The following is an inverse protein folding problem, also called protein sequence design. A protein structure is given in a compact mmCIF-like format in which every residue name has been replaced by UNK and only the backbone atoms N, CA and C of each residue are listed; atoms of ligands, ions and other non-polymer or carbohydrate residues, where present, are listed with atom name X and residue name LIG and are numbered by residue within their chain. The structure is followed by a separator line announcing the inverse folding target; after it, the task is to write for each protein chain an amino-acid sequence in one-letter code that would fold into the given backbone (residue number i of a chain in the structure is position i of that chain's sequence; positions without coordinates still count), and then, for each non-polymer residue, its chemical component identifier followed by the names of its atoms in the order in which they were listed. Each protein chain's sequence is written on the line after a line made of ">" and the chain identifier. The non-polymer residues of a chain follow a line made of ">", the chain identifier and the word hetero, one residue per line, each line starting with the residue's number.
data_IF_984214591985
#
_entry.id   IF_984214591985
#
_cell.length_a   1.000
_cell.length_b   1.000
_cell.length_c   1.000
_cell.angle_alpha   90.00
_cell.angle_beta   90.00
_cell.angle_gamma   90.00
#
_symmetry.space_group_name_H-M   'P 1'
#
loop_
_entity.id
_entity.type
_entity.pdbx_description
1 polymer ?
#
# COMPACT_ATOMS: atom_id res chain seq x y z
N UNK A 1 25.00 52.01 -59.30
CA UNK A 1 25.50 51.25 -60.61
C UNK A 1 25.83 49.80 -59.80
N UNK A 2 24.98 48.88 -60.42
CA UNK A 2 23.96 48.81 -61.63
C UNK A 2 22.78 47.98 -60.98
N UNK A 3 21.53 47.89 -61.09
CA UNK A 3 20.56 47.55 -62.31
C UNK A 3 20.27 45.96 -62.41
N UNK A 4 19.14 45.29 -62.52
CA UNK A 4 17.82 45.08 -62.53
C UNK A 4 16.85 44.43 -62.28
N UNK A 5 15.62 44.86 -61.64
CA UNK A 5 14.57 44.94 -62.58
C UNK A 5 14.07 43.57 -63.70
N UNK A 6 12.70 43.07 -63.04
CA UNK A 6 11.56 42.10 -64.00
C UNK A 6 10.62 42.42 -63.01
N UNK A 7 9.58 43.49 -63.04
CA UNK A 7 8.35 43.49 -63.92
C UNK A 7 7.42 42.31 -63.99
N UNK A 8 6.15 42.51 -63.27
CA UNK A 8 4.72 42.71 -63.05
C UNK A 8 3.81 42.52 -63.00
N UNK A 9 2.60 42.67 -62.02
CA UNK A 9 0.99 43.24 -62.83
C UNK A 9 0.74 43.56 -61.24
N UNK A 10 -0.15 44.74 -61.09
CA UNK A 10 -1.09 45.72 -61.34
C UNK A 10 -2.47 45.01 -61.56
N UNK A 11 -2.87 45.02 -60.33
CA UNK A 11 -4.85 45.69 -60.81
C UNK A 11 -4.96 46.71 -59.48
N UNK A 12 -5.47 47.70 -59.50
CA UNK A 12 -5.79 48.31 -58.72
C UNK A 12 -7.26 48.95 -58.79
N UNK A 13 -7.83 49.95 -57.45
CA UNK A 13 -9.02 50.85 -57.14
C UNK A 13 -10.32 50.03 -57.52
N UNK A 14 -11.00 50.32 -56.24
CA UNK A 14 -11.77 51.64 -55.72
C UNK A 14 -11.91 52.03 -54.59
N UNK A 15 -11.41 53.04 -54.26
CA UNK A 15 -11.99 54.11 -52.88
C UNK A 15 -13.64 54.64 -52.70
N UNK A 16 -14.57 54.21 -52.05
CA UNK A 16 -15.74 55.34 -51.54
C UNK A 16 -16.41 54.06 -50.68
N UNK A 17 -16.83 55.43 -49.61
CA UNK A 17 -17.09 56.59 -48.96
C UNK A 17 -17.44 56.14 -47.74
N UNK A 18 -17.29 56.97 -46.83
CA UNK A 18 -18.20 57.28 -45.38
C UNK A 18 -19.50 57.90 -45.67
N UNK A 19 -20.03 57.24 -44.83
CA UNK A 19 -21.38 58.37 -44.08
C UNK A 19 -22.22 57.22 -42.66
N UNK A 20 -22.26 58.72 -42.02
CA UNK A 20 -22.47 58.19 -40.23
C UNK A 20 -23.64 57.81 -40.50
N UNK A 21 -24.24 57.08 -39.28
CA UNK A 21 -25.49 57.61 -38.58
C UNK A 21 -25.45 56.50 -37.25
N UNK A 22 -25.51 56.79 -36.33
CA UNK A 22 -25.71 56.64 -34.62
C UNK A 22 -26.68 55.57 -34.80
N UNK A 23 -26.46 54.31 -33.95
CA UNK A 23 -26.77 53.98 -32.17
C UNK A 23 -25.80 52.99 -31.58
N UNK A 24 -25.83 52.83 -30.62
CA UNK A 24 -24.95 52.11 -29.58
C UNK A 24 -25.73 50.73 -29.47
N UNK A 25 -24.93 49.92 -29.58
CA UNK A 25 -24.86 48.00 -29.13
C UNK A 25 -23.74 48.02 -28.43
N UNK A 26 -24.35 47.74 -26.78
CA UNK A 26 -22.90 47.27 -26.07
C UNK A 26 -23.12 45.87 -26.57
N UNK A 27 -21.66 45.22 -26.98
CA UNK A 27 -21.11 43.94 -27.03
C UNK A 27 -20.02 43.62 -26.23
N UNK A 28 -20.45 42.82 -25.05
CA UNK A 28 -19.56 42.41 -23.91
C UNK A 28 -17.92 42.15 -24.14
N UNK A 29 -17.27 42.02 -23.47
CA UNK A 29 -15.73 41.41 -23.50
C UNK A 29 -15.73 39.78 -23.55
N UNK A 30 -15.02 39.74 -24.65
CA UNK A 30 -14.77 38.53 -24.61
C UNK A 30 -13.94 37.92 -23.67
N UNK A 31 -14.40 37.15 -22.89
CA UNK A 31 -13.90 35.61 -21.89
C UNK A 31 -12.84 34.87 -22.52
N UNK A 32 -12.06 34.87 -22.16
CA UNK A 32 -10.70 33.69 -22.65
C UNK A 32 -11.08 32.67 -22.02
N UNK A 33 -11.28 31.52 -22.78
CA UNK A 33 -11.37 30.11 -23.00
C UNK A 33 -11.59 29.57 -21.57
N UNK A 34 -12.77 29.19 -21.08
CA UNK A 34 -13.24 28.33 -20.14
C UNK A 34 -12.49 26.88 -20.31
N UNK A 35 -11.81 26.31 -19.11
CA UNK A 35 -11.73 24.94 -19.22
C UNK A 35 -13.16 24.43 -18.15
N UNK A 36 -13.93 24.02 -19.17
CA UNK A 36 -15.33 23.09 -18.99
C UNK A 36 -15.62 22.87 -17.58
N UNK A 37 -16.17 23.91 -16.96
CA UNK A 37 -16.21 22.84 -15.34
C UNK A 37 -17.41 22.33 -15.40
N UNK A 38 -16.76 21.05 -14.72
CA UNK A 38 -17.54 19.81 -14.89
C UNK A 38 -17.43 18.24 -15.49
N UNK A 39 -16.26 18.87 -16.64
CA UNK A 39 -15.55 17.19 -17.14
C UNK A 39 -15.03 16.62 -16.84
N UNK A 40 -14.17 17.10 -15.73
CA UNK A 40 -13.29 15.84 -14.94
C UNK A 40 -13.67 15.40 -13.91
N UNK A 41 -13.53 13.55 -14.22
CA UNK A 41 -13.82 12.90 -12.88
C UNK A 41 -12.51 12.39 -12.22
N UNK A 42 -12.71 11.77 -10.99
CA UNK A 42 -11.45 11.40 -10.06
C UNK A 42 -10.89 10.20 -10.60
N UNK A 43 -11.45 9.28 -11.90
CA UNK A 43 -10.46 7.98 -12.68
C UNK A 43 -9.64 9.22 -13.59
N UNK A 44 -9.81 10.51 -13.64
CA UNK A 44 -8.85 10.79 -14.74
C UNK A 44 -7.87 11.65 -14.18
N UNK A 45 -7.92 12.13 -13.02
CA UNK A 45 -6.49 12.51 -11.97
C UNK A 45 -5.95 11.62 -11.19
N UNK A 46 -4.79 11.48 -11.04
CA UNK A 46 -3.71 10.90 -10.52
C UNK A 46 -3.67 11.59 -9.14
N UNK A 47 -4.69 11.33 -8.54
CA UNK A 47 -5.11 12.13 -7.12
C UNK A 47 -4.42 11.47 -5.93
N UNK A 48 -3.59 11.66 -5.27
CA UNK A 48 -2.67 11.01 -4.32
C UNK A 48 -3.56 10.60 -2.61
N UNK A 49 -4.02 9.63 -2.13
CA UNK A 49 -4.69 9.80 -0.71
C UNK A 49 -3.85 11.18 0.23
N UNK A 50 -4.80 11.91 1.24
CA UNK A 50 -4.84 12.54 1.91
C UNK A 50 -5.24 12.06 3.35
N UNK A 51 -4.97 12.49 4.38
CA UNK A 51 -5.35 11.95 5.84
C UNK A 51 -5.84 13.16 6.72
N UNK A 52 -6.50 12.88 7.71
CA UNK A 52 -7.26 13.25 8.88
C UNK A 52 -5.93 13.60 9.37
N UNK A 53 -5.75 14.84 10.59
CA UNK A 53 -4.77 14.59 11.62
C UNK A 53 -3.46 14.30 11.17
N UNK A 54 -3.15 14.18 10.06
CA UNK A 54 -2.04 13.53 9.42
C UNK A 54 -1.27 14.76 8.38
N UNK A 55 0.56 14.33 8.49
CA UNK A 55 0.92 15.68 7.73
C UNK A 55 0.92 14.73 6.38
N UNK A 56 0.15 15.69 5.37
CA UNK A 56 0.12 15.37 4.11
C UNK A 56 1.18 16.41 2.89
N UNK A 57 2.21 15.47 2.79
CA UNK A 57 3.38 16.64 2.11
C UNK A 57 2.96 16.40 0.18
N UNK A 58 3.16 17.63 -0.29
CA UNK A 58 2.69 17.56 -1.68
C UNK A 58 3.74 18.39 -2.23
N UNK A 59 4.66 17.91 -3.78
CA UNK A 59 5.49 18.52 -4.30
C UNK A 59 4.66 18.72 -5.69
N UNK A 60 4.64 19.87 -5.98
CA UNK A 60 4.20 20.49 -6.79
C UNK A 60 4.99 21.12 -8.02
N UNK A 61 4.79 20.70 -9.06
CA UNK A 61 5.91 21.31 -10.09
C UNK A 61 5.33 22.52 -10.43
N UNK A 62 6.60 23.42 -11.50
CA UNK A 62 5.94 24.23 -11.94
C UNK A 62 4.79 24.31 -13.54
N UNK A 63 3.46 24.72 -13.19
CA UNK A 63 2.52 24.58 -14.03
C UNK A 63 1.73 24.07 -14.06
N UNK A 64 2.03 22.37 -12.63
CA UNK A 64 1.20 21.29 -12.68
C UNK A 64 0.21 21.87 -11.76
N UNK A 65 -0.78 20.98 -11.59
CA UNK A 65 -1.64 20.43 -10.90
C UNK A 65 -1.60 19.36 -10.15
N UNK A 66 -1.54 19.26 -8.94
CA UNK A 66 -1.56 17.66 -7.70
C UNK A 66 -2.82 18.02 -7.16
N UNK A 67 -3.20 16.50 -7.51
CA UNK A 67 -4.98 16.45 -6.57
C UNK A 67 -4.58 15.29 -5.52
N UNK A 68 -5.07 15.55 -4.30
CA UNK A 68 -5.17 14.89 -3.17
C UNK A 68 -6.69 14.64 -2.55
N UNK A 69 -6.75 13.64 -2.95
CA UNK A 69 -8.26 12.83 -2.68
C UNK A 69 -8.33 12.11 -1.13
N UNK A 70 -9.87 12.58 -0.57
CA UNK A 70 -10.14 12.10 1.24
C UNK A 70 -11.48 12.01 1.08
N UNK A 71 -11.36 11.29 1.99
CA UNK A 71 -13.26 10.81 2.57
C UNK A 71 -13.67 11.01 3.78
N UNK A 72 -14.64 12.17 4.13
CA UNK A 72 -15.41 12.54 5.54
C UNK A 72 -16.27 11.88 5.63
N UNK A 73 -17.05 11.52 6.80
CA UNK A 73 -18.62 11.49 7.50
C UNK A 73 -19.24 12.53 6.74
N UNK A 74 -20.53 12.22 6.05
CA UNK A 74 -21.25 13.48 5.81
C UNK A 74 -21.92 14.49 7.23
N UNK A 75 -21.71 15.82 6.86
CA UNK A 75 -21.82 16.60 8.23
C UNK A 75 -21.29 17.40 8.61
N UNK A 76 -19.84 16.31 8.88
CA UNK A 76 -18.79 17.09 9.51
C UNK A 76 -18.01 18.55 8.60
N UNK A 77 -17.46 19.75 10.30
CA UNK A 77 -17.05 20.85 9.72
C UNK A 77 -15.83 20.38 9.28
N UNK A 78 -15.77 20.19 8.28
CA UNK A 78 -13.90 20.31 7.93
C UNK A 78 -13.13 21.39 7.54
N UNK A 79 -12.10 21.48 8.14
CA UNK A 79 -10.96 22.44 7.81
C UNK A 79 -9.59 22.04 7.21
N UNK A 80 -9.18 22.88 6.24
CA UNK A 80 -8.31 22.89 5.32
C UNK A 80 -7.36 23.47 5.80
N UNK A 81 -5.86 23.55 5.96
CA UNK A 81 -4.70 24.35 5.96
C UNK A 81 -3.51 23.79 4.89
N UNK A 82 -3.06 25.26 4.61
CA UNK A 82 -2.06 24.79 3.91
C UNK A 82 -1.05 25.83 3.92
N UNK A 83 0.55 24.94 4.37
CA UNK A 83 1.71 25.95 4.29
C UNK A 83 2.36 25.41 3.16
N UNK A 84 2.90 26.11 2.67
CA UNK A 84 4.28 25.75 1.64
C UNK A 84 5.68 25.70 2.83
N UNK A 85 6.10 24.45 2.01
CA UNK A 85 7.49 24.61 2.90
C UNK A 85 8.84 24.73 2.22
N UNK A 86 9.20 26.35 2.54
CA UNK A 86 10.00 26.82 1.92
C UNK A 86 10.76 27.23 0.90
N UNK A 87 10.64 28.08 0.16
CA UNK A 87 11.25 28.87 -1.03
C UNK A 87 11.78 30.13 -0.82
N UNK A 88 12.17 31.00 -0.03
CA UNK A 88 12.75 31.98 0.64
C UNK A 88 11.62 33.27 0.26
N UNK A 89 10.40 32.98 -0.18
CA UNK A 89 9.07 34.08 -0.90
C UNK A 89 8.07 33.09 -1.26
N UNK A 90 7.27 33.68 -0.59
CA UNK A 90 5.61 33.06 -0.89
C UNK A 90 5.24 32.52 -1.95
N UNK A 91 5.50 31.74 -1.98
CA UNK A 91 5.04 30.49 -3.16
C UNK A 91 3.44 30.87 -3.17
N UNK A 92 2.79 31.80 -4.44
CA UNK A 92 1.41 31.62 -4.50
C UNK A 92 0.78 30.19 -5.20
N UNK A 93 0.65 29.84 -4.28
CA UNK A 93 -0.52 28.67 -4.29
C UNK A 93 -1.49 28.96 -3.99
N UNK A 94 -2.31 28.35 -5.49
CA UNK A 94 -3.83 28.37 -5.14
C UNK A 94 -4.11 26.74 -4.71
N UNK A 95 -5.47 26.58 -4.50
CA UNK A 95 -6.36 25.86 -3.84
C UNK A 95 -7.56 25.28 -4.69
N UNK A 96 -8.22 24.45 -5.49
CA UNK A 96 -9.62 24.57 -5.32
C UNK A 96 -10.16 23.12 -4.82
N UNK A 97 -11.14 22.96 -3.80
CA UNK A 97 -12.00 21.81 -3.56
C UNK A 97 -13.55 21.71 -4.39
N UNK A 98 -12.89 20.18 -4.76
CA UNK A 98 -13.99 19.43 -5.34
C UNK A 98 -14.76 18.55 -4.54
N UNK A 99 -15.97 18.48 -4.53
CA UNK A 99 -16.65 17.44 -4.29
C UNK A 99 -17.16 16.47 -5.02
N UNK A 100 -16.84 14.80 -4.98
CA UNK A 100 -16.97 14.03 -5.89
C UNK A 100 -18.21 13.44 -5.76
N UNK A 101 -18.94 13.80 -6.85
CA UNK A 101 -20.51 13.64 -7.11
C UNK A 101 -20.42 11.45 -7.00
N UNK A 102 -21.78 11.26 -7.30
CA UNK A 102 -22.07 9.64 -7.41
C UNK A 102 -21.60 8.65 -8.59
N UNK A 103 -21.39 9.65 -9.55
CA UNK A 103 -20.87 9.56 -11.13
C UNK A 103 -19.67 9.62 -11.41
N UNK A 104 -19.18 9.95 -10.38
CA UNK A 104 -17.45 10.44 -10.21
C UNK A 104 -16.80 11.30 -10.73
N UNK A 105 -17.55 12.48 -10.88
CA UNK A 105 -17.38 13.98 -11.66
C UNK A 105 -16.97 14.44 -10.68
N UNK A 106 -16.44 16.11 -10.31
CA UNK A 106 -15.66 17.00 -9.70
C UNK A 106 -16.62 17.83 -9.90
N UNK A 107 -17.62 18.12 -8.82
CA UNK A 107 -18.26 19.18 -8.41
C UNK A 107 -17.53 20.71 -7.81
N UNK A 108 -17.17 21.86 -8.20
CA UNK A 108 -16.69 22.22 -7.32
C UNK A 108 -17.13 23.05 -6.11
N UNK A 109 -16.62 23.01 -4.93
CA UNK A 109 -17.01 23.64 -3.84
C UNK A 109 -17.03 25.07 -4.10
N UNK A 110 -18.20 25.84 -3.59
CA UNK A 110 -17.79 27.44 -4.01
C UNK A 110 -17.31 28.29 -3.56
N UNK A 111 -17.38 27.88 -1.80
CA UNK A 111 -17.18 28.53 -0.84
C UNK A 111 -15.45 28.83 -0.88
N UNK A 112 -14.78 28.86 -1.48
CA UNK A 112 -13.27 28.06 -1.36
C UNK A 112 -12.65 28.86 -2.63
N UNK A 113 -12.56 30.47 -2.54
CA UNK A 113 -11.62 30.90 -3.21
C UNK A 113 -10.33 31.93 -2.17
N UNK A 114 -9.60 31.23 -2.41
CA UNK A 114 -8.42 32.02 -1.50
C UNK A 114 -7.29 32.43 -2.13
N UNK A 115 -6.33 33.05 -2.51
CA UNK A 115 -5.13 33.15 -2.85
C UNK A 115 -4.35 33.51 -1.51
N UNK A 116 -3.82 31.82 -0.98
CA UNK A 116 -2.67 32.13 0.15
C UNK A 116 -1.78 31.70 -0.04
N UNK A 117 -0.83 32.59 0.56
CA UNK A 117 0.47 32.02 1.13
C UNK A 117 0.53 31.38 2.64
N UNK A 118 -0.36 31.53 3.25
CA UNK A 118 -0.96 30.89 4.76
C UNK A 118 -2.58 31.04 4.54
N UNK A 119 -3.11 29.80 4.60
CA UNK A 119 -4.72 30.04 4.69
C UNK A 119 -5.49 28.79 5.00
N UNK A 120 -6.34 28.98 5.92
CA UNK A 120 -7.31 27.76 6.80
C UNK A 120 -8.86 28.05 5.46
N UNK A 121 -9.43 27.23 4.95
CA UNK A 121 -10.45 27.14 4.59
C UNK A 121 -11.67 26.10 5.16
N UNK A 122 -12.86 26.39 5.67
CA UNK A 122 -13.64 25.14 6.40
C UNK A 122 -15.11 25.52 5.61
N UNK A 123 -15.65 24.51 5.01
CA UNK A 123 -16.48 23.78 4.73
C UNK A 123 -17.40 22.55 5.36
N UNK A 124 -18.60 22.13 5.47
CA UNK A 124 -19.44 21.49 5.73
C UNK A 124 -19.57 20.36 5.07
N UNK A 125 -19.25 18.97 5.13
CA UNK A 125 -19.47 17.83 4.30
C UNK A 125 -20.54 17.59 4.21
N UNK A 126 -20.76 17.65 2.78
CA UNK A 126 -22.34 16.84 1.96
C UNK A 126 -22.16 16.14 0.62
N UNK A 127 -23.12 15.42 0.51
CA UNK A 127 -23.07 14.31 -0.54
C UNK A 127 -22.27 13.25 -0.37
N UNK A 128 -21.57 12.72 -0.92
CA UNK A 128 -20.72 11.50 -1.02
C UNK A 128 -19.57 11.24 0.38
N UNK A 129 -19.33 12.57 0.90
CA UNK A 129 -18.41 12.60 1.47
C UNK A 129 -16.68 12.22 1.01
N UNK A 130 -17.34 12.25 -0.25
CA UNK A 130 -15.66 12.10 -1.13
C UNK A 130 -14.80 13.48 -1.52
N UNK A 131 -13.98 13.83 -1.08
CA UNK A 131 -13.10 15.28 -1.86
C UNK A 131 -12.06 14.85 -2.49
N UNK A 132 -11.80 16.22 -3.29
CA UNK A 132 -10.59 16.23 -4.41
C UNK A 132 -10.05 17.77 -3.75
N UNK A 133 -8.76 17.60 -3.54
CA UNK A 133 -8.10 19.02 -3.04
C UNK A 133 -6.98 19.09 -4.32
N UNK A 134 -7.74 20.19 -5.31
CA UNK A 134 -6.11 20.35 -6.40
C UNK A 134 -5.41 21.47 -5.99
N UNK A 135 -4.14 21.60 -6.08
CA UNK A 135 -3.14 21.91 -5.67
C UNK A 135 -2.80 22.82 -6.71
N UNK A 136 -2.60 23.74 -7.37
CA UNK A 136 -1.78 24.75 -8.33
C UNK A 136 -0.91 25.82 -7.69
N UNK A 137 0.59 25.73 -8.37
CA UNK A 137 1.47 26.19 -8.37
C UNK A 137 1.76 27.04 -10.29
N UNK A 138 2.08 28.38 -9.76
CA UNK A 138 2.07 29.07 -11.02
C UNK A 138 3.49 29.10 -11.71
N UNK A 139 4.71 29.28 -10.66
CA UNK A 139 6.12 29.82 -10.55
C UNK A 139 7.06 28.77 -10.34
N UNK A 140 7.20 28.08 -9.40
CA UNK A 140 8.10 27.40 -8.94
C UNK A 140 7.21 25.58 -8.09
N UNK A 141 8.51 24.96 -8.21
CA UNK A 141 8.04 23.72 -7.46
C UNK A 141 7.92 24.38 -6.29
N UNK A 142 6.84 24.21 -5.55
CA UNK A 142 6.85 23.72 -4.23
C UNK A 142 6.69 22.96 -3.24
N UNK A 143 7.15 22.50 -2.29
CA UNK A 143 6.42 21.86 -1.38
C UNK A 143 4.88 22.46 -0.16
N UNK A 144 4.21 21.29 -0.55
CA UNK A 144 3.33 21.88 0.44
C UNK A 144 2.44 20.91 1.38
N UNK A 145 2.85 21.22 2.53
CA UNK A 145 2.00 20.70 3.86
C UNK A 145 0.60 20.94 3.75
N UNK A 146 -0.46 20.03 3.21
CA UNK A 146 -1.76 20.05 3.46
C UNK A 146 -2.09 19.20 5.05
N UNK A 147 -2.73 20.15 6.02
CA UNK A 147 -3.81 19.89 7.20
C UNK A 147 -4.70 19.58 6.82
N UNK A 148 -5.88 18.49 7.17
CA UNK A 148 -6.72 18.35 7.14
C UNK A 148 -7.11 18.24 8.75
N UNK A 149 -8.28 18.44 8.94
CA UNK A 149 -9.32 18.20 10.69
C UNK A 149 -10.39 18.62 9.99
N UNK A 150 -11.33 18.10 11.04
CA UNK A 150 -12.63 18.06 11.37
C UNK A 150 -13.04 18.28 12.39
N UNK A 151 -14.58 18.43 12.46
CA UNK A 151 -15.55 18.68 13.57
C UNK A 151 -15.77 17.27 14.22
N UNK A 152 -15.50 17.03 15.28
CA UNK A 152 -15.46 15.85 16.12
C UNK A 152 -14.35 14.65 15.97
N UNK A 153 -14.69 13.96 16.76
CA UNK A 153 -13.94 12.39 17.02
C UNK A 153 -13.79 11.32 15.92
N UNK A 154 -14.33 11.18 14.67
CA UNK A 154 -14.06 10.38 13.49
C UNK A 154 -13.95 10.98 12.59
N UNK A 155 -13.08 11.69 12.12
CA UNK A 155 -13.88 11.99 10.70
C UNK A 155 -13.86 11.37 9.01
N UNK A 156 -13.24 10.28 9.15
CA UNK A 156 -13.40 9.53 7.96
C UNK A 156 -14.13 8.01 8.29
N UNK A 157 -14.98 7.78 7.49
CA UNK A 157 -15.23 6.36 7.47
C UNK A 157 -14.35 5.19 7.56
N UNK A 158 -13.18 5.60 7.13
CA UNK A 158 -11.74 4.62 7.19
C UNK A 158 -10.59 4.62 8.05
N UNK A 159 -10.70 3.73 8.43
CA UNK A 159 -9.43 4.17 9.18
C UNK A 159 -8.24 5.05 9.35
N UNK A 160 -7.73 5.70 9.09
CA UNK A 160 -6.90 6.85 9.44
C UNK A 160 -5.29 6.18 9.79
N UNK A 161 -4.23 6.69 9.34
CA UNK A 161 -3.05 6.55 9.24
C UNK A 161 -2.72 6.48 11.34
N UNK A 162 -2.03 5.74 11.61
CA UNK A 162 -2.26 4.91 13.26
C UNK A 162 -3.39 4.80 13.56
N UNK A 163 -4.59 4.62 12.94
CA UNK A 163 -5.55 3.60 13.80
C UNK A 163 -5.85 2.50 13.85
N UNK A 164 -6.36 2.15 14.38
CA UNK A 164 -6.90 0.31 14.21
C UNK A 164 -7.79 -0.18 13.29
N UNK A 165 -7.27 -1.24 12.48
CA UNK A 165 -7.67 -2.06 11.25
C UNK A 165 -7.67 -3.61 11.88
N UNK A 166 -8.36 -3.91 10.66
CA UNK A 166 -9.12 -5.50 11.70
C UNK A 166 -10.17 -5.37 12.67
N UNK A 167 -10.31 -6.59 13.55
CA UNK A 167 -10.50 -6.85 14.77
C UNK A 167 -11.83 -7.22 14.56
N UNK A 168 -12.86 -7.38 15.88
CA UNK A 168 -14.33 -8.01 15.36
C UNK A 168 -15.06 -7.65 14.47
N UNK A 169 -14.89 -5.67 14.37
CA UNK A 169 -15.23 -4.97 13.84
C UNK A 169 -15.11 -4.85 12.22
N UNK A 170 -13.86 -5.56 11.86
CA UNK A 170 -13.22 -5.47 10.64
C UNK A 170 -13.16 -4.43 9.80
N UNK A 171 -12.47 -3.37 10.65
CA UNK A 171 -12.00 -2.17 10.38
C UNK A 171 -11.35 -2.45 9.38
N UNK A 172 -11.38 -1.22 7.99
CA UNK A 172 -10.21 -1.03 6.71
C UNK A 172 -10.29 0.35 6.92
N UNK A 173 -8.87 0.30 6.53
CA UNK A 173 -7.66 1.53 6.20
C UNK A 173 -8.41 2.07 5.00
N UNK A 174 -8.19 3.11 4.87
CA UNK A 174 -8.13 4.24 3.87
C UNK A 174 -7.51 3.67 2.46
N UNK A 175 -7.41 4.57 1.94
CA UNK A 175 -7.21 4.16 0.30
C UNK A 175 -5.61 4.78 0.70
N UNK A 176 -4.58 3.99 0.01
CA UNK A 176 -3.29 4.30 0.08
C UNK A 176 -2.26 3.77 1.71
N UNK A 177 -3.03 3.22 2.07
CA UNK A 177 -2.84 2.49 3.52
C UNK A 177 -3.32 0.75 3.36
N UNK A 178 -1.82 0.49 4.33
CA UNK A 178 -2.44 -1.13 4.48
C UNK A 178 -2.42 -1.15 6.23
N UNK A 179 -3.50 -2.55 6.63
CA UNK A 179 -3.41 -2.83 7.69
C UNK A 179 -2.35 -4.10 7.93
N UNK A 180 -1.06 -3.10 8.95
CA UNK A 180 0.01 -3.61 9.56
C UNK A 180 -0.42 -4.69 10.66
N UNK A 181 -0.42 -5.75 10.92
CA UNK A 181 -0.61 -6.59 12.20
C UNK A 181 0.84 -6.77 12.53
N UNK A 182 0.89 -6.71 13.47
CA UNK A 182 2.11 -7.47 14.10
C UNK A 182 1.78 -9.34 13.98
N UNK A 183 3.14 -9.90 13.78
CA UNK A 183 3.44 -10.99 13.93
C UNK A 183 2.45 -12.20 14.70
N UNK A 184 2.52 -11.86 15.51
CA UNK A 184 1.77 -12.57 16.68
C UNK A 184 0.10 -12.46 16.27
N UNK A 185 -0.28 -11.53 15.80
CA UNK A 185 -1.60 -11.07 15.30
C UNK A 185 -2.24 -11.99 13.89
N UNK A 186 -1.22 -12.67 13.44
CA UNK A 186 -1.55 -14.64 12.43
C UNK A 186 -2.44 -13.58 11.75
N UNK A 187 -2.05 -12.48 10.98
CA UNK A 187 -2.73 -11.69 10.00
C UNK A 187 -4.26 -11.23 10.00
N UNK A 188 -4.35 -10.94 11.56
CA UNK A 188 -6.06 -10.70 12.31
C UNK A 188 -6.85 -12.11 12.47
N UNK A 189 -6.11 -13.48 12.09
CA UNK A 189 -6.42 -14.21 12.67
C UNK A 189 -7.31 -14.44 14.24
N UNK A 190 -8.90 -15.06 14.67
CA UNK A 190 -9.14 -14.24 15.48
C UNK A 190 -9.73 -13.23 16.17
N UNK A 191 -9.88 -12.42 15.53
CA UNK A 191 -10.02 -11.10 15.66
C UNK A 191 -9.12 -10.09 16.10
N UNK A 192 -8.39 -10.57 16.13
CA UNK A 192 -6.48 -9.99 16.31
C UNK A 192 -6.37 -8.12 15.13
N UNK A 193 -6.32 -7.49 16.05
CA UNK A 193 -6.16 -5.80 15.03
C UNK A 193 -4.86 -5.72 15.09
N UNK A 194 -4.92 -4.83 13.62
CA UNK A 194 -3.48 -4.15 13.23
C UNK A 194 -3.81 -2.44 13.66
N UNK A 195 -2.46 -2.18 13.21
CA UNK A 195 -2.56 -0.60 12.58
C UNK A 195 -3.00 -0.20 11.53
N UNK A 196 -3.48 1.03 10.58
CA UNK A 196 -3.05 1.35 9.45
C UNK A 196 -1.81 2.29 9.61
N UNK A 197 -1.08 1.79 8.85
CA UNK A 197 0.28 2.45 8.26
C UNK A 197 0.59 2.62 6.43
N UNK A 198 1.25 3.73 6.46
CA UNK A 198 1.30 4.35 5.16
C UNK A 198 2.06 3.01 4.38
N UNK A 199 1.86 3.17 2.74
CA UNK A 199 2.33 2.33 1.88
C UNK A 199 3.90 2.91 1.60
N UNK A 200 4.57 2.48 1.53
CA UNK A 200 6.00 3.29 1.06
C UNK A 200 6.25 3.52 -0.25
N UNK A 201 6.90 4.77 -0.69
CA UNK A 201 7.08 4.48 -2.04
C UNK A 201 7.97 4.63 -2.83
N UNK A 202 8.72 3.70 -2.07
CA UNK A 202 10.20 3.49 -2.13
C UNK A 202 10.99 2.43 -1.30
N UNK A 203 11.55 1.41 -1.31
CA UNK A 203 12.08 0.57 -0.72
C UNK A 203 13.42 0.33 -0.59
N UNK A 204 14.49 -0.12 0.26
CA UNK A 204 15.65 -1.04 -0.31
C UNK A 204 15.27 -1.73 -1.00
N UNK A 205 16.57 -2.49 -1.41
CA UNK A 205 16.87 -3.57 -2.56
C UNK A 205 17.25 -4.65 -2.29
N UNK A 206 17.64 -4.84 -0.58
CA UNK A 206 18.35 -5.59 0.37
C UNK A 206 17.19 -6.72 0.08
N UNK A 207 17.86 -8.14 -0.20
CA UNK A 207 16.64 -9.32 0.30
C UNK A 207 16.96 -10.31 1.50
N UNK A 208 15.99 -9.75 2.44
CA UNK A 208 15.46 -10.30 3.70
C UNK A 208 14.31 -10.72 3.60
N UNK A 209 13.56 -11.87 3.18
CA UNK A 209 12.83 -12.18 2.57
C UNK A 209 11.35 -12.45 3.63
N UNK A 210 10.48 -11.78 3.59
CA UNK A 210 8.98 -12.18 4.33
C UNK A 210 8.01 -12.82 3.55
N UNK A 211 7.44 -13.94 4.42
CA UNK A 211 6.12 -14.35 4.21
C UNK A 211 5.28 -13.42 4.30
N UNK A 212 4.22 -12.85 3.02
CA UNK A 212 2.83 -11.98 3.43
C UNK A 212 1.54 -12.70 3.73
N UNK A 213 0.83 -12.01 4.45
CA UNK A 213 -0.51 -12.57 4.57
C UNK A 213 -1.39 -13.29 3.86
N UNK A 214 -1.33 -12.83 2.23
CA UNK A 214 -1.21 -13.48 1.08
C UNK A 214 -0.76 -14.82 0.52
N UNK A 215 -0.17 -14.97 1.61
CA UNK A 215 0.68 -16.73 1.45
C UNK A 215 1.82 -16.30 0.28
N UNK A 216 2.57 -14.77 0.10
CA UNK A 216 3.91 -14.66 -0.81
C UNK A 216 4.73 -14.80 -0.15
N UNK A 217 6.05 -14.94 -0.90
CA UNK A 217 7.31 -14.27 -0.43
C UNK A 217 8.15 -13.19 -1.13
N UNK A 218 7.86 -12.16 -0.12
CA UNK A 218 7.98 -10.96 -0.53
C UNK A 218 9.80 -10.69 -0.07
N UNK A 219 10.52 -9.82 -1.04
CA UNK A 219 11.95 -9.86 -1.16
C UNK A 219 12.30 -9.24 0.07
N UNK A 220 11.59 -8.04 0.92
CA UNK A 220 11.57 -7.67 2.23
C UNK A 220 10.22 -7.57 2.42
N UNK A 221 10.44 -6.88 4.06
CA UNK A 221 9.08 -5.93 4.60
C UNK A 221 8.57 -5.35 3.56
N UNK A 222 9.49 -3.77 3.53
CA UNK A 222 9.34 -3.09 2.41
C UNK A 222 8.29 -3.39 1.29
N UNK A 223 9.05 -4.43 0.77
CA UNK A 223 8.50 -4.64 -0.94
C UNK A 223 6.72 -5.11 -0.38
N UNK A 224 6.86 -5.91 0.68
CA UNK A 224 5.13 -6.11 1.32
C UNK A 224 4.39 -5.37 1.28
N UNK A 225 4.76 -4.59 2.50
CA UNK A 225 4.07 -2.76 2.39
C UNK A 225 3.70 -2.45 1.23
N UNK A 226 4.54 -2.30 0.38
CA UNK A 226 4.57 -1.38 -1.11
C UNK A 226 3.19 -2.23 -1.62
N UNK A 227 3.26 -3.41 -1.34
CA UNK A 227 1.89 -4.31 -2.42
C UNK A 227 0.41 -4.13 -1.42
N UNK A 228 0.85 -3.40 -0.39
CA UNK A 228 -0.08 -3.49 0.98
C UNK A 228 -0.47 -4.59 1.63
N UNK A 229 0.39 -5.65 1.37
CA UNK A 229 0.69 -6.53 2.40
C UNK A 229 1.13 -6.87 3.79
N UNK A 230 0.69 -7.29 4.73
CA UNK A 230 1.35 -7.55 5.99
C UNK A 230 2.30 -8.53 6.66
N UNK A 231 3.18 -8.56 7.20
CA UNK A 231 4.10 -9.42 7.60
C UNK A 231 3.32 -10.39 8.12
N UNK A 232 3.21 -11.82 7.35
CA UNK A 232 3.02 -13.20 8.84
C UNK A 232 4.41 -13.81 9.46
N UNK A 233 4.71 -13.63 9.15
CA UNK A 233 6.61 -14.30 9.24
C UNK A 233 7.59 -13.66 8.78
N UNK A 234 8.97 -13.89 9.32
CA UNK A 234 10.13 -13.78 8.62
C UNK A 234 10.65 -14.30 7.34
N UNK A 235 11.42 -14.26 6.65
CA UNK A 235 11.81 -15.70 6.09
C UNK A 235 10.48 -15.85 4.30
N UNK A 236 11.14 -16.91 3.65
CA UNK A 236 9.99 -16.92 2.67
C UNK A 236 8.81 -18.04 3.42
N UNK A 237 8.00 -17.92 2.73
CA UNK A 237 6.83 -18.73 2.40
C UNK A 237 7.45 -20.31 2.46
N UNK A 238 6.94 -20.79 3.15
CA UNK A 238 6.94 -22.37 3.70
C UNK A 238 7.73 -23.02 4.28
N UNK A 239 8.14 -23.93 3.95
CA UNK A 239 9.24 -24.90 4.78
C UNK A 239 10.69 -24.24 4.63
N UNK A 240 11.39 -23.60 5.57
CA UNK A 240 12.76 -23.65 5.47
C UNK A 240 13.75 -24.71 4.81
N UNK A 241 14.16 -25.26 3.99
CA UNK A 241 15.26 -26.16 3.64
C UNK A 241 16.29 -26.47 4.36
N UNK A 242 16.79 -26.76 4.79
CA UNK A 242 18.15 -26.89 5.76
C UNK A 242 18.81 -28.14 5.59
N UNK A 243 20.03 -28.29 5.21
CA UNK A 243 21.20 -28.93 5.41
C UNK A 243 21.64 -30.02 6.02
N UNK A 244 22.49 -31.51 5.99
CA UNK A 244 23.31 -32.25 6.92
C UNK A 244 23.90 -31.62 8.31
N UNK A 245 23.14 -31.86 9.11
CA UNK A 245 24.02 -31.39 10.67
C UNK A 245 23.50 -30.17 11.37
N UNK A 246 22.52 -29.20 10.28
CA UNK A 246 21.47 -28.12 10.71
C UNK A 246 20.40 -29.15 11.75
N UNK A 247 19.40 -27.45 11.75
CA UNK A 247 18.30 -27.87 13.21
C UNK A 247 17.53 -27.60 12.19
N UNK A 248 16.41 -28.82 12.26
CA UNK A 248 15.30 -29.05 12.08
C UNK A 248 13.78 -29.38 12.99
N UNK A 249 12.92 -28.99 12.97
CA UNK A 249 11.51 -28.63 13.50
C UNK A 249 11.37 -27.95 14.19
N UNK A 250 10.90 -27.83 15.92
CA UNK A 250 11.16 -26.89 16.48
C UNK A 250 10.16 -25.56 16.19
N UNK A 251 10.26 -24.03 16.81
CA UNK A 251 9.66 -22.99 16.64
C UNK A 251 10.80 -22.00 16.22
N UNK A 252 10.23 -22.07 14.93
CA UNK A 252 11.14 -20.87 14.14
C UNK A 252 10.36 -19.21 13.55
N UNK A 253 10.56 -18.58 13.51
CA UNK A 253 10.54 -17.39 12.16
C UNK A 253 10.43 -17.93 11.12
N UNK A 254 9.59 -18.15 9.98
CA UNK A 254 9.83 -18.39 8.35
C UNK A 254 9.41 -19.45 8.21
N UNK A 255 8.53 -20.52 9.09
CA UNK A 255 7.52 -21.34 8.85
C UNK A 255 9.10 -22.96 9.65
N UNK A 256 8.60 -23.99 9.39
CA UNK A 256 9.48 -25.22 9.62
C UNK A 256 10.11 -25.73 8.95
N UNK A 257 10.97 -25.34 9.52
CA UNK A 257 12.86 -26.09 9.44
C UNK A 257 12.56 -27.72 8.79
N UNK A 258 12.57 -27.95 7.46
CA UNK A 258 12.97 -29.31 7.10
C UNK A 258 13.91 -29.77 6.40
N UNK A 259 14.44 -30.84 6.51
CA UNK A 259 15.54 -31.46 5.90
C UNK A 259 15.64 -31.66 4.17
N UNK A 260 16.31 -31.34 3.47
CA UNK A 260 16.73 -31.39 2.53
C UNK A 260 16.29 -32.78 1.27
N UNK A 261 16.40 -33.21 0.16
CA UNK A 261 16.71 -34.38 -0.13
C UNK A 261 17.62 -35.44 0.43
N UNK A 262 17.02 -36.70 0.47
CA UNK A 262 18.18 -37.79 1.35
C UNK A 262 18.81 -37.39 3.07
N UNK A 263 17.71 -36.72 3.58
CA UNK A 263 17.75 -36.01 4.60
C UNK A 263 16.58 -36.47 5.38
N UNK A 264 16.91 -36.55 7.07
CA UNK A 264 15.93 -36.75 7.78
C UNK A 264 15.57 -35.96 8.62
N UNK A 265 14.83 -35.41 9.52
CA UNK A 265 14.65 -35.02 11.18
C UNK A 265 15.47 -36.23 12.15
N UNK A 266 16.73 -36.16 12.66
CA UNK A 266 16.91 -37.14 13.67
C UNK A 266 16.45 -36.34 15.09
N UNK A 267 15.53 -36.44 15.85
CA UNK A 267 15.58 -36.36 17.25
C UNK A 267 16.33 -36.98 17.91
N UNK A 268 16.87 -36.22 19.36
CA UNK A 268 17.24 -36.50 20.31
C UNK A 268 16.36 -37.76 21.20
N UNK A 269 16.38 -38.38 22.05
CA UNK A 269 15.35 -39.31 22.54
C UNK A 269 14.97 -38.15 23.70
N UNK A 270 15.12 -37.41 24.08
CA UNK A 270 14.36 -36.34 25.17
C UNK A 270 13.62 -35.19 24.43
N UNK A 271 14.00 -35.03 22.79
CA UNK A 271 13.26 -34.16 21.98
C UNK A 271 12.24 -35.07 21.86
N UNK A 272 11.59 -35.91 22.00
CA UNK A 272 10.30 -36.70 21.83
C UNK A 272 9.30 -36.21 20.64
N UNK A 273 9.74 -36.48 19.39
CA UNK A 273 9.76 -36.37 18.06
C UNK A 273 8.93 -34.84 17.56
N UNK A 274 10.43 -34.27 18.44
CA UNK A 274 9.67 -32.95 18.13
C UNK A 274 8.43 -32.33 19.01
N UNK A 275 8.37 -33.04 20.43
CA UNK A 275 6.83 -32.39 21.01
C UNK A 275 7.88 -31.11 21.40
N UNK A 276 6.66 -29.83 21.92
CA UNK A 276 6.73 -28.88 22.39
C UNK A 276 8.08 -28.37 21.75
N UNK A 277 7.57 -27.89 19.91
CA UNK A 277 8.92 -27.53 19.45
C UNK A 277 10.26 -27.69 19.91
N UNK A 278 10.62 -28.95 20.07
CA UNK A 278 12.01 -29.48 20.28
C UNK A 278 12.55 -29.76 19.12
N UNK A 279 13.66 -29.48 18.79
CA UNK A 279 14.47 -29.23 17.27
C UNK A 279 15.42 -30.44 17.54
N UNK A 280 15.25 -31.27 16.38
CA UNK A 280 16.27 -32.09 15.96
C UNK A 280 17.28 -31.59 15.21
N UNK A 281 18.67 -32.40 14.60
CA UNK A 281 19.47 -32.08 13.44
C UNK A 281 19.57 -32.80 12.32
N UNK A 282 19.55 -32.98 11.17
CA UNK A 282 19.03 -33.08 9.52
C UNK A 282 20.57 -33.97 9.59
N UNK A 283 19.88 -35.71 9.69
CA UNK A 283 21.23 -37.02 8.95
C UNK A 283 20.84 -37.07 8.14
N UNK A 284 21.74 -38.05 7.55
CA UNK A 284 21.70 -38.60 6.07
C UNK A 284 20.61 -39.95 5.85
N UNK A 285 19.53 -40.32 5.16
CA UNK A 285 18.95 -41.22 4.90
C UNK A 285 19.88 -42.72 4.34
N UNK A 286 20.01 -43.71 5.59
CA UNK A 286 20.48 -44.83 5.00
C UNK A 286 20.22 -45.33 3.93
N UNK A 287 20.96 -45.63 2.54
CA UNK A 287 20.48 -46.19 1.72
C UNK A 287 20.37 -47.73 1.40
N UNK A 288 21.19 -48.24 2.51
CA UNK A 288 20.79 -49.95 3.08
C UNK A 288 21.04 -50.01 4.15
N UNK A 289 20.19 -51.54 4.66
CA UNK A 289 20.01 -51.00 5.77
C UNK A 289 20.12 -53.06 6.25
N UNK A 290 20.76 -53.31 7.41
CA UNK A 290 21.01 -54.89 7.88
C UNK A 290 19.87 -55.49 8.09
N UNK A 291 19.33 -56.51 7.94
CA UNK A 291 18.09 -57.29 8.23
C UNK A 291 17.59 -58.05 9.71
N UNK A 292 18.67 -57.48 10.64
CA UNK A 292 18.19 -57.55 12.20
C UNK A 292 16.64 -57.19 12.32
N UNK A 293 15.90 -57.83 13.22
CA UNK A 293 14.90 -57.83 13.87
C UNK A 293 14.63 -56.95 15.48
N UNK A 294 15.15 -56.04 15.23
CA UNK A 294 15.28 -54.76 16.52
C UNK A 294 14.04 -53.62 16.42
N UNK A 295 12.89 -53.70 16.46
CA UNK A 295 11.96 -53.33 16.26
C UNK A 295 11.93 -52.00 17.29
N UNK A 296 11.40 -50.79 16.30
CA UNK A 296 11.14 -49.58 17.12
C UNK A 296 10.03 -48.87 16.65
N UNK A 297 9.62 -47.78 17.74
CA UNK A 297 8.02 -46.99 16.68
C UNK A 297 8.81 -45.67 16.45
N UNK A 298 8.36 -45.41 15.25
CA UNK A 298 8.55 -44.69 14.36
C UNK A 298 7.44 -42.68 15.20
N UNK A 299 8.23 -42.28 14.70
CA UNK A 299 7.61 -40.33 15.33
C UNK A 299 6.19 -40.05 14.69
N UNK A 300 5.74 -41.14 14.06
CA UNK A 300 4.62 -41.40 13.13
C UNK A 300 3.79 -42.43 13.27
N UNK A 301 4.04 -43.15 14.79
CA UNK A 301 2.86 -43.95 15.17
C UNK A 301 3.67 -45.37 14.25
N UNK A 302 3.94 -45.70 13.41
CA UNK A 302 4.68 -46.94 12.48
C UNK A 302 5.35 -47.59 14.03
N UNK A 303 5.50 -48.99 13.79
CA UNK A 303 6.17 -49.90 13.94
C UNK A 303 7.75 -50.01 12.47
N UNK A 304 8.71 -50.02 12.86
CA UNK A 304 9.69 -50.48 11.76
C UNK A 304 10.49 -51.49 12.70
N UNK A 305 11.26 -52.46 11.52
CA UNK A 305 11.45 -53.64 12.12
C UNK A 305 12.77 -53.22 12.34
N UNK A 306 13.73 -52.32 12.04
CA UNK A 306 14.89 -51.48 12.95
C UNK A 306 14.74 -50.11 12.55
N UNK A 307 15.76 -49.27 13.47
CA UNK A 307 15.91 -47.93 13.54
C UNK A 307 16.70 -47.74 12.47
N UNK A 308 17.18 -48.44 11.46
CA UNK A 308 18.10 -47.98 10.13
C UNK A 308 16.70 -47.94 9.30
N UNK A 309 15.63 -48.59 9.33
CA UNK A 309 14.46 -48.80 8.30
C UNK A 309 13.83 -47.60 8.39
N UNK A 310 13.57 -47.36 9.91
CA UNK A 310 12.78 -46.14 10.00
C UNK A 310 13.61 -44.99 9.41
N UNK A 311 14.28 -44.73 9.30
CA UNK A 311 15.80 -43.77 9.76
C UNK A 311 15.64 -43.51 7.46
N UNK A 312 15.70 -45.06 7.11
CA UNK A 312 15.92 -44.86 5.24
C UNK A 312 14.71 -44.07 4.78
N UNK A 313 13.34 -44.26 5.46
CA UNK A 313 11.91 -43.91 5.41
C UNK A 313 11.63 -42.49 5.73
N UNK A 314 12.94 -41.77 6.56
CA UNK A 314 12.54 -40.48 6.96
C UNK A 314 12.06 -40.11 8.34
N UNK A 315 12.02 -41.14 8.85
CA UNK A 315 10.81 -40.92 10.53
C UNK A 315 11.97 -41.32 11.48
N UNK A 316 11.98 -40.75 12.00
CA UNK A 316 12.98 -40.55 14.03
C UNK A 316 11.95 -41.63 14.88
N UNK A 317 13.05 -42.40 15.34
CA UNK A 317 12.29 -42.69 16.20
C UNK A 317 12.00 -42.25 17.65
N UNK A 318 10.79 -42.86 18.19
CA UNK A 318 10.16 -42.25 19.17
C UNK A 318 10.94 -43.29 20.23
N UNK A 319 10.22 -44.17 20.42
CA UNK A 319 11.07 -45.20 21.60
C UNK A 319 11.46 -46.97 20.89
N UNK A 320 12.17 -47.77 21.94
CA UNK A 320 12.75 -48.86 21.38
C UNK A 320 11.58 -49.55 21.64
N UNK A 321 11.36 -50.64 21.05
CA UNK A 321 10.49 -51.37 20.83
C UNK A 321 9.19 -51.57 19.83
N UNK A 322 8.19 -52.15 19.48
CA UNK A 322 7.21 -51.63 18.61
C UNK A 322 6.32 -50.64 19.25
N UNK A 323 5.28 -49.89 18.55
CA UNK A 323 4.33 -48.78 18.90
C UNK A 323 3.41 -49.78 20.22
N UNK A 324 2.86 -49.10 21.10
CA UNK A 324 1.39 -50.32 21.32
C UNK A 324 0.53 -49.81 20.63
N UNK A 325 0.10 -51.22 20.50
CA UNK A 325 -1.37 -51.12 19.83
C UNK A 325 -2.62 -50.91 21.03
N UNK A 326 -3.10 -49.77 20.33
CA UNK A 326 -4.04 -49.33 21.08
C UNK A 326 -4.89 -50.17 21.93
N UNK A 327 -5.41 -50.22 23.29
CA UNK A 327 -5.77 -51.58 23.83
C UNK A 327 -7.63 -51.27 22.87
N UNK A 328 -8.02 -52.93 22.71
CA UNK A 328 -9.03 -52.82 21.91
C UNK A 328 -9.85 -52.87 23.16
N UNK A 329 -10.68 -51.70 23.31
CA UNK A 329 -11.82 -51.60 23.98
C UNK A 329 -13.08 -52.84 23.89
#
# INVERSE_FOLDING_TARGET
>A
MNMANVLGAVLAVTLAGCTASSDPAEVADQEETGTVEGALRLSDVAAVPAYFDHENRLSVGRGESVYAHFTSHPGRTITLELRAVAAGRSAAVAVRVHEVTTDGRLRNVPRIRGSLGQGSTTWQSQGTGSYVVQVVSQRTPVEVELRLSCGGEVCSPRAQPGAMCGGIAGFRCAEGLYCDFAPEANCGAYDRSGTCELVPEACRQDYDPVCGCDGRTYGNDCVAAMAGVSVKSLGECGPTIVGLGESCGGFTLGGPRVCGDGLYCKYAPDAICGRADAAGACAEKPEACTKELAPVCGCDGQTYSNACVAAATGISVDQRGPCASAPIE
#
